data_IF_394061745468
#
_entry.id   IF_394061745468
#
_cell.length_a   1.000
_cell.length_b   1.000
_cell.length_c   1.000
_cell.angle_alpha   90.00
_cell.angle_beta   90.00
_cell.angle_gamma   90.00
#
_symmetry.space_group_name_H-M   'P 1'
#
loop_
_entity.id
_entity.type
_entity.pdbx_description
1 polymer ?
#
# COMPACT_ATOMS: atom_id res chain seq x y z
N UNK A 1 4.13 12.61 -2.11
CA UNK A 1 4.82 14.14 -1.17
C UNK A 1 5.40 13.78 0.23
N UNK A 2 6.19 13.90 0.90
CA UNK A 2 6.14 14.07 2.34
C UNK A 2 5.60 14.60 3.43
N UNK A 3 5.56 14.37 4.18
CA UNK A 3 4.33 15.21 5.41
C UNK A 3 5.45 16.77 5.41
N UNK A 4 6.25 16.89 5.26
CA UNK A 4 7.45 18.09 5.67
C UNK A 4 7.07 18.58 4.25
N UNK A 5 6.91 17.90 2.98
CA UNK A 5 6.99 18.58 1.86
C UNK A 5 5.21 19.70 1.77
N UNK A 6 3.81 18.51 2.49
CA UNK A 6 2.66 19.29 2.81
C UNK A 6 2.65 20.34 3.49
N UNK A 7 3.43 20.56 4.41
CA UNK A 7 3.29 21.60 5.33
C UNK A 7 4.10 22.78 5.11
N UNK A 8 5.35 22.60 3.96
CA UNK A 8 5.75 24.29 3.58
C UNK A 8 4.82 24.40 2.46
N UNK A 9 4.33 23.55 1.59
CA UNK A 9 2.53 24.00 0.50
C UNK A 9 1.52 24.69 1.45
N UNK A 10 1.29 24.07 2.43
CA UNK A 10 0.32 24.37 3.10
C UNK A 10 0.67 26.23 3.48
N UNK A 11 1.66 26.51 4.05
CA UNK A 11 2.29 27.54 4.86
C UNK A 11 2.63 28.63 3.79
N UNK A 12 3.22 27.98 2.85
CA UNK A 12 2.93 29.37 1.16
C UNK A 12 2.13 29.30 0.72
N UNK A 13 1.09 28.70 0.65
CA UNK A 13 -0.37 29.07 0.10
C UNK A 13 -0.94 30.04 1.13
N UNK A 14 -0.66 30.02 2.24
CA UNK A 14 -1.10 30.92 3.20
C UNK A 14 -0.11 31.85 3.71
N UNK A 15 0.93 31.86 2.90
CA UNK A 15 1.83 33.21 2.90
C UNK A 15 2.38 33.68 4.27
N UNK A 16 2.49 32.23 4.80
CA UNK A 16 2.86 32.60 6.25
C UNK A 16 4.51 31.28 6.27
N UNK A 17 4.70 31.51 7.69
CA UNK A 17 5.95 30.32 8.02
C UNK A 17 5.37 29.29 8.51
N UNK A 18 6.04 28.22 8.83
CA UNK A 18 4.91 27.20 9.66
C UNK A 18 5.07 27.64 11.09
N UNK A 19 3.44 27.26 11.72
CA UNK A 19 3.51 27.40 13.47
C UNK A 19 4.44 26.54 13.91
N UNK A 20 3.83 27.18 15.40
CA UNK A 20 4.97 25.94 16.29
C UNK A 20 3.81 24.70 16.21
N UNK A 21 2.79 24.38 15.69
CA UNK A 21 2.39 22.96 15.39
C UNK A 21 2.50 22.10 14.21
N UNK A 22 3.13 22.90 13.33
CA UNK A 22 3.54 22.50 11.90
C UNK A 22 5.21 22.12 12.71
N UNK A 23 5.73 22.75 13.21
CA UNK A 23 7.11 22.32 13.65
C UNK A 23 7.45 21.01 13.96
N UNK A 24 6.38 20.96 15.37
CA UNK A 24 6.28 19.83 16.17
C UNK A 24 5.87 18.80 15.30
N UNK A 25 4.73 18.42 14.33
CA UNK A 25 4.63 17.49 13.53
C UNK A 25 5.92 17.56 12.68
N UNK A 26 6.47 18.15 12.00
CA UNK A 26 8.19 18.09 11.26
C UNK A 26 8.56 17.35 12.36
N UNK A 27 8.98 17.82 13.59
CA UNK A 27 10.31 17.30 14.58
C UNK A 27 9.66 16.01 14.81
N UNK A 28 8.48 15.75 14.88
CA UNK A 28 8.05 14.40 15.02
C UNK A 28 7.97 13.01 14.12
N UNK A 29 8.12 13.56 13.17
CA UNK A 29 8.18 12.55 11.65
C UNK A 29 9.52 12.43 11.88
N UNK A 30 10.72 13.30 12.11
CA UNK A 30 11.74 13.45 11.96
C UNK A 30 12.16 12.11 12.80
N UNK A 31 11.75 11.89 14.30
CA UNK A 31 11.96 11.39 15.31
C UNK A 31 11.98 9.97 14.91
N UNK A 32 10.91 9.68 14.32
CA UNK A 32 9.78 8.67 14.10
C UNK A 32 10.64 7.57 12.62
N UNK A 33 11.50 8.71 12.20
CA UNK A 33 12.66 8.00 11.15
C UNK A 33 12.53 6.80 10.84
N UNK A 34 13.96 6.12 11.72
CA UNK A 34 14.62 5.21 12.13
C UNK A 34 13.30 4.11 12.31
N UNK A 35 12.30 4.01 12.88
CA UNK A 35 11.41 2.91 12.64
C UNK A 35 11.05 2.56 11.37
N UNK A 36 10.84 3.89 10.94
CA UNK A 36 9.87 3.61 9.71
C UNK A 36 10.56 3.15 8.42
N UNK A 37 12.01 3.31 8.97
CA UNK A 37 13.47 2.99 7.60
C UNK A 37 13.17 1.24 7.92
N UNK A 38 13.17 0.78 9.19
CA UNK A 38 13.57 -0.58 9.66
C UNK A 38 12.21 -1.39 9.41
N UNK A 39 11.04 -0.98 9.81
CA UNK A 39 10.04 -1.44 8.78
C UNK A 39 9.54 -1.63 6.95
N UNK A 40 9.87 -0.64 6.61
CA UNK A 40 10.62 -0.22 4.98
C UNK A 40 11.29 -1.86 4.86
N UNK A 41 12.57 -1.79 5.67
CA UNK A 41 13.64 -2.87 5.02
C UNK A 41 13.19 -4.49 5.43
N UNK A 42 12.26 -4.33 6.40
CA UNK A 42 11.59 -6.21 6.76
C UNK A 42 10.31 -6.43 5.74
N UNK A 43 9.39 -4.84 5.34
CA UNK A 43 8.74 -5.45 4.11
C UNK A 43 9.47 -5.73 2.92
N UNK A 44 10.06 -5.36 2.62
CA UNK A 44 11.33 -5.59 1.32
C UNK A 44 11.97 -6.68 1.27
N UNK A 45 12.72 -7.46 2.53
CA UNK A 45 13.33 -7.72 2.60
C UNK A 45 12.52 -9.77 2.78
N UNK A 46 11.22 -9.46 3.10
CA UNK A 46 10.17 -10.43 3.22
C UNK A 46 8.95 -10.71 2.35
N UNK A 47 9.25 -9.71 1.21
CA UNK A 47 8.17 -9.32 0.36
C UNK A 47 7.82 -10.86 -0.49
N UNK A 48 8.82 -11.56 -1.36
CA UNK A 48 8.78 -12.92 -1.61
C UNK A 48 7.76 -13.58 -0.60
N UNK A 49 7.34 -14.02 0.72
CA UNK A 49 7.07 -14.75 1.46
C UNK A 49 5.40 -14.22 1.91
N UNK A 50 5.76 -12.60 2.10
CA UNK A 50 4.44 -11.77 2.20
C UNK A 50 3.69 -12.09 0.81
N UNK A 51 3.90 -11.90 -0.32
CA UNK A 51 3.14 -12.29 -1.87
C UNK A 51 2.49 -14.14 -2.01
N UNK A 52 4.00 -14.99 -1.40
CA UNK A 52 3.09 -16.10 -1.45
C UNK A 52 1.91 -16.75 -0.43
N UNK A 53 1.93 -15.99 0.77
CA UNK A 53 1.36 -16.33 1.76
C UNK A 53 -0.41 -15.29 1.48
N UNK A 54 0.09 -14.57 0.81
CA UNK A 54 -1.46 -13.75 -0.07
C UNK A 54 -1.81 -14.14 -0.96
N UNK A 55 -1.39 -14.72 -2.16
CA UNK A 55 -1.68 -15.45 -3.03
C UNK A 55 -2.48 -16.74 -2.72
N UNK A 56 -1.89 -17.42 -2.02
CA UNK A 56 -2.51 -18.52 -1.26
C UNK A 56 -3.82 -18.64 -1.01
N UNK A 57 -4.11 -16.97 0.18
CA UNK A 57 -5.35 -16.77 0.90
C UNK A 57 -5.92 -16.67 -0.79
N UNK A 58 -6.06 -15.19 -1.74
CA UNK A 58 -6.78 -15.16 -2.05
C UNK A 58 -7.23 -16.24 -3.35
N UNK A 59 -7.32 -16.91 -3.46
CA UNK A 59 -7.15 -18.20 -4.68
C UNK A 59 -8.23 -19.05 -3.54
N UNK A 60 -7.99 -19.16 -2.50
CA UNK A 60 -8.88 -19.78 -0.92
C UNK A 60 -10.25 -19.73 -1.41
N UNK A 61 -10.22 -18.20 -1.38
CA UNK A 61 -11.22 -17.30 -1.35
C UNK A 61 -12.46 -17.04 -2.82
N UNK A 62 -11.14 -17.09 -3.61
CA UNK A 62 -11.42 -17.03 -5.20
C UNK A 62 -11.01 -17.73 -6.05
N UNK A 63 -11.16 -19.03 -6.04
CA UNK A 63 -10.84 -20.42 -6.95
C UNK A 63 -11.40 -20.35 -8.55
N UNK A 64 -12.35 -19.55 -8.49
CA UNK A 64 -12.71 -19.03 -9.68
C UNK A 64 -11.32 -18.00 -10.78
N UNK A 65 -10.72 -17.79 -10.11
CA UNK A 65 -9.75 -16.62 -10.91
C UNK A 65 -8.99 -17.22 -11.34
N UNK A 66 -8.28 -18.64 -10.75
CA UNK A 66 -7.06 -19.54 -11.56
C UNK A 66 -7.85 -20.71 -12.30
N UNK A 67 -9.27 -20.63 -12.03
CA UNK A 67 -9.71 -21.77 -12.90
C UNK A 67 -10.61 -21.25 -14.81
N UNK A 68 -10.60 -22.21 -15.43
CA UNK A 68 -10.56 -22.52 -16.98
C UNK A 68 -11.57 -20.98 -17.31
N UNK A 69 -11.18 -19.92 -18.52
CA UNK A 69 -12.12 -18.48 -18.18
C UNK A 69 -11.84 -17.46 -17.09
N UNK A 70 -10.63 -17.63 -15.93
CA UNK A 70 -10.37 -16.91 -15.21
C UNK A 70 -9.30 -15.56 -15.51
N UNK A 71 -9.44 -14.36 -15.02
CA UNK A 71 -8.63 -13.52 -15.46
C UNK A 71 -7.11 -13.52 -14.62
N UNK A 72 -6.88 -14.80 -13.56
CA UNK A 72 -5.58 -15.07 -13.81
C UNK A 72 -5.60 -16.97 -13.67
N UNK A 73 -6.08 -16.99 -14.47
CA UNK A 73 -5.93 -18.54 -15.64
C UNK A 73 -4.63 -18.86 -15.86
N UNK A 74 -3.55 -19.72 -15.92
CA UNK A 74 -2.34 -20.16 -16.20
C UNK A 74 -0.97 -19.11 -15.88
N UNK A 75 0.11 -19.70 -16.30
CA UNK A 75 1.32 -19.57 -15.69
C UNK A 75 1.75 -17.30 -15.89
N UNK A 76 0.71 -16.99 -17.40
CA UNK A 76 1.20 -15.97 -17.37
C UNK A 76 0.68 -15.01 -16.86
N UNK A 77 -1.12 -15.34 -16.53
CA UNK A 77 -1.80 -14.38 -16.35
C UNK A 77 -1.23 -13.94 -14.23
N UNK A 78 -1.35 -15.19 -13.95
CA UNK A 78 -0.44 -15.75 -12.65
C UNK A 78 0.09 -14.52 -12.75
N UNK A 79 1.26 -14.59 -13.11
CA UNK A 79 2.64 -13.92 -12.48
C UNK A 79 2.50 -12.40 -12.79
N UNK A 80 1.38 -11.62 -13.69
CA UNK A 80 0.94 -10.81 -13.74
C UNK A 80 -0.04 -10.13 -12.50
N UNK A 81 -0.90 -11.09 -11.92
CA UNK A 81 -1.20 -10.72 -10.75
C UNK A 81 -0.16 -10.47 -9.50
N UNK A 82 0.69 -11.66 -9.30
CA UNK A 82 1.10 -11.65 -8.12
C UNK A 82 2.73 -10.69 -8.30
N UNK A 83 2.77 -9.70 -9.54
CA UNK A 83 3.20 -8.60 -10.01
C UNK A 83 2.78 -7.46 -9.27
N UNK A 84 1.10 -7.35 -9.35
CA UNK A 84 1.11 -5.98 -8.82
C UNK A 84 1.06 -6.37 -7.60
N UNK A 85 1.19 -7.35 -6.32
CA UNK A 85 1.25 -7.13 -5.57
C UNK A 85 2.56 -6.29 -4.92
N UNK A 86 3.72 -7.24 -5.71
CA UNK A 86 5.05 -6.79 -5.02
C UNK A 86 4.85 -5.19 -5.48
N UNK A 87 4.28 -4.28 -6.94
CA UNK A 87 4.06 -2.91 -6.76
C UNK A 87 2.95 -2.39 -5.44
N UNK A 88 2.17 -2.76 -5.27
CA UNK A 88 1.59 -2.43 -4.07
C UNK A 88 2.31 -2.37 -2.90
N UNK A 89 2.75 -3.10 -2.26
CA UNK A 89 3.91 -3.71 -1.50
C UNK A 89 4.93 -2.25 -1.50
N UNK A 90 5.38 -2.12 -2.50
CA UNK A 90 6.13 -1.04 -2.85
C UNK A 90 5.74 0.03 -2.55
N UNK A 91 4.88 0.22 -3.42
CA UNK A 91 3.98 1.94 -2.84
C UNK A 91 3.87 2.17 -1.31
N UNK A 92 3.31 1.00 -0.67
CA UNK A 92 3.35 0.53 0.88
C UNK A 92 4.31 1.42 1.44
N UNK A 93 5.45 1.05 1.26
CA UNK A 93 7.09 1.39 1.41
C UNK A 93 7.49 2.55 1.23
N UNK A 94 6.61 3.34 0.14
CA UNK A 94 7.10 4.56 -0.22
C UNK A 94 6.06 5.25 0.83
N UNK A 95 4.75 4.85 1.13
CA UNK A 95 4.07 5.87 2.11
C UNK A 95 4.57 5.69 3.13
N UNK A 96 5.29 4.84 4.20
CA UNK A 96 5.52 4.65 5.14
C UNK A 96 6.63 5.28 5.07
N UNK A 97 8.07 5.50 4.23
CA UNK A 97 8.78 6.43 4.55
C UNK A 97 8.57 8.05 4.47
N UNK A 98 7.67 8.60 3.60
CA UNK A 98 7.15 9.67 3.84
C UNK A 98 6.28 10.22 4.87
N UNK A 99 5.96 9.03 5.05
CA UNK A 99 4.87 9.37 7.00
C UNK A 99 3.49 9.59 6.16
N UNK A 100 3.30 9.96 4.79
CA UNK A 100 1.98 10.22 4.20
C UNK A 100 1.51 8.98 2.90
N UNK A 101 0.22 9.38 2.42
CA UNK A 101 -0.44 8.38 1.65
C UNK A 101 -0.51 8.93 0.03
N UNK A 102 -0.13 10.20 -0.28
CA UNK A 102 0.18 10.32 -1.09
C UNK A 102 1.15 9.62 -2.61
N UNK A 103 1.81 9.36 -2.42
CA UNK A 103 2.50 8.01 -3.29
C UNK A 103 1.55 7.37 -3.61
N UNK A 104 0.48 6.37 -2.75
CA UNK A 104 0.06 5.59 -2.89
C UNK A 104 -0.96 6.46 -3.77
N UNK A 105 -1.89 7.52 -3.52
CA UNK A 105 -3.01 7.68 -3.98
C UNK A 105 -3.02 7.93 -5.67
N UNK A 106 -1.35 8.78 -5.70
CA UNK A 106 -0.95 9.42 -7.00
C UNK A 106 -0.79 8.34 -8.21
N UNK A 107 -0.28 7.39 -7.29
CA UNK A 107 0.28 5.84 -8.62
C UNK A 107 -0.85 4.52 -8.39
N UNK A 108 -1.15 4.41 -7.44
CA UNK A 108 -2.13 3.36 -6.77
C UNK A 108 -3.60 3.00 -6.60
N UNK A 109 -4.21 4.45 -6.28
CA UNK A 109 -5.58 4.93 -6.48
C UNK A 109 -6.44 5.46 -7.48
N UNK A 110 -5.67 6.62 -7.93
CA UNK A 110 -6.13 7.38 -8.98
C UNK A 110 -6.18 6.44 -10.17
N UNK A 111 -7.70 6.45 -10.87
CA UNK A 111 -7.67 5.69 -12.56
C UNK A 111 -7.25 4.19 -11.93
N UNK A 112 -7.27 3.48 -10.68
CA UNK A 112 -7.44 2.21 -10.68
C UNK A 112 -8.52 1.22 -11.09
N UNK A 113 -9.86 2.10 -10.86
CA UNK A 113 -11.07 1.13 -11.22
C UNK A 113 -11.18 1.13 -12.42
N UNK A 114 -10.82 2.39 -13.43
CA UNK A 114 -11.35 2.18 -14.83
C UNK A 114 -9.57 1.41 -15.39
N UNK A 115 -8.89 1.33 -15.06
CA UNK A 115 -7.66 0.53 -15.53
C UNK A 115 -8.13 -1.33 -15.09
N UNK A 116 -8.83 -1.68 -14.28
CA UNK A 116 -8.84 -2.80 -14.34
C UNK A 116 -10.64 -3.47 -14.45
N UNK A 117 -11.04 -2.56 -14.69
CA UNK A 117 -12.55 -2.49 -15.56
C UNK A 117 -12.07 -2.84 -17.06
N UNK A 118 -10.73 -1.80 -17.57
CA UNK A 118 -10.21 -2.36 -19.10
C UNK A 118 -10.21 -3.32 -19.05
N UNK A 119 -9.03 -4.17 -18.13
CA UNK A 119 -8.45 -5.22 -18.35
C UNK A 119 -9.60 -6.49 -18.09
N UNK A 120 -10.55 -6.39 -17.29
CA UNK A 120 -11.47 -7.46 -17.17
C UNK A 120 -10.99 -8.09 -15.82
N UNK A 121 -10.74 -7.41 -14.81
CA UNK A 121 -10.21 -7.62 -13.43
C UNK A 121 -11.23 -7.35 -12.75
N UNK A 122 -12.18 -8.37 -11.72
CA UNK A 122 -13.18 -7.41 -10.53
C UNK A 122 -12.52 -6.39 -10.24
N UNK A 123 -12.91 -5.39 -10.04
CA UNK A 123 -12.30 -4.82 -8.54
C UNK A 123 -12.61 -5.26 -7.24
N UNK A 124 -13.79 -6.05 -6.79
CA UNK A 124 -13.97 -6.48 -5.74
C UNK A 124 -12.98 -7.64 -4.96
N UNK A 125 -12.96 -8.48 -6.16
CA UNK A 125 -11.33 -9.35 -6.17
C UNK A 125 -10.05 -9.08 -5.95
N UNK A 126 -9.47 -7.36 -6.35
CA UNK A 126 -8.98 -6.61 -5.97
C UNK A 126 -8.76 -6.44 -4.32
N UNK A 127 -10.02 -5.96 -3.83
CA UNK A 127 -9.80 -5.36 -2.97
C UNK A 127 -10.02 -6.12 -1.56
N UNK A 128 -10.41 -7.47 -2.22
CA UNK A 128 -10.11 -8.84 -1.19
C UNK A 128 -8.50 -9.24 -1.31
N UNK A 129 -7.90 -8.97 -2.12
CA UNK A 129 -6.35 -9.28 -2.51
C UNK A 129 -5.83 -8.44 -1.66
N UNK A 130 -5.98 -7.33 -1.80
CA UNK A 130 -4.88 -5.97 -0.93
C UNK A 130 -5.22 -6.29 0.83
N UNK A 131 -6.80 -6.86 0.95
CA UNK A 131 -6.95 -7.51 2.37
C UNK A 131 -6.18 -8.58 2.66
N UNK A 132 -6.12 -9.52 1.97
CA UNK A 132 -4.96 -10.78 2.24
C UNK A 132 -3.89 -10.13 2.23
N UNK A 133 -3.28 -9.89 1.26
CA UNK A 133 -2.07 -8.97 1.46
C UNK A 133 -1.44 -7.70 2.89
N UNK A 134 -2.85 -6.97 3.33
CA UNK A 134 -2.72 -6.62 4.70
C UNK A 134 -2.61 -7.81 5.65
N UNK A 135 -3.00 -8.75 5.72
CA UNK A 135 -2.95 -9.55 6.68
C UNK A 135 -1.37 -10.66 6.93
N UNK A 136 -1.36 -11.54 5.74
CA UNK A 136 -0.12 -11.61 5.11
C UNK A 136 0.84 -10.28 6.04
N UNK A 137 0.89 -9.44 5.58
CA UNK A 137 2.37 -8.33 6.26
C UNK A 137 1.91 -8.34 7.53
N UNK A 138 0.77 -7.85 8.45
CA UNK A 138 0.55 -8.08 9.63
C UNK A 138 1.31 -8.59 10.62
N UNK A 139 1.07 -10.65 10.10
CA UNK A 139 1.61 -11.00 10.60
C UNK A 139 3.08 -11.33 11.21
N UNK A 140 4.02 -10.98 10.02
CA UNK A 140 5.21 -10.36 9.81
C UNK A 140 6.12 -9.43 11.35
N UNK A 141 5.05 -8.28 11.64
CA UNK A 141 5.34 -6.97 12.14
C UNK A 141 5.12 -7.52 13.47
N UNK A 142 5.64 -6.84 14.66
CA UNK A 142 5.07 -6.65 15.83
C UNK A 142 4.02 -5.88 15.72
N UNK A 143 3.77 -6.02 16.93
CA UNK A 143 1.69 -5.04 16.97
C UNK A 143 2.33 -3.52 16.88
N UNK A 144 3.24 -2.77 17.43
CA UNK A 144 3.80 -1.21 17.15
C UNK A 144 3.99 -1.17 15.93
N UNK A 145 4.55 -1.84 14.92
CA UNK A 145 4.88 -1.72 13.79
C UNK A 145 3.93 -1.81 13.18
N UNK A 146 2.85 -3.08 13.32
CA UNK A 146 1.52 -3.35 12.49
C UNK A 146 0.59 -1.86 12.32
N UNK A 147 0.84 -1.36 13.71
CA UNK A 147 0.12 0.02 14.00
C UNK A 147 0.20 1.14 12.98
N UNK A 148 1.66 1.39 12.30
CA UNK A 148 2.17 2.21 11.59
C UNK A 148 1.66 1.94 9.98
N UNK A 149 1.84 0.34 9.99
CA UNK A 149 1.40 0.28 8.53
C UNK A 149 -0.23 -0.10 8.38
N UNK A 150 -0.72 -0.91 9.01
CA UNK A 150 -2.46 -1.07 8.68
C UNK A 150 -2.97 0.58 7.71
N UNK A 151 -2.87 1.45 8.53
CA UNK A 151 -3.74 2.49 7.78
C UNK A 151 -3.20 2.65 6.33
N UNK A 152 -2.08 2.50 5.64
CA UNK A 152 -2.03 2.64 4.41
C UNK A 152 -2.37 1.73 3.40
N UNK A 153 -2.94 -0.26 4.12
CA UNK A 153 -3.45 -0.78 3.17
C UNK A 153 -4.97 -0.47 3.28
N UNK A 154 -5.45 0.29 4.41
CA UNK A 154 -6.44 0.49 4.80
C UNK A 154 -7.18 1.38 3.95
N UNK A 155 -6.36 2.58 3.38
CA UNK A 155 -6.42 3.42 2.38
C UNK A 155 -6.54 3.13 1.36
N UNK A 156 -5.85 1.76 0.62
CA UNK A 156 -5.89 1.31 -0.81
C UNK A 156 -7.35 1.00 -0.96
N UNK A 157 -7.68 0.25 0.07
CA UNK A 157 -8.98 -0.81 0.20
C UNK A 157 -10.14 0.25 0.35
N UNK A 158 -9.81 1.56 0.70
CA UNK A 158 -11.13 2.35 0.41
C UNK A 158 -11.18 3.24 -0.52
N UNK A 159 -10.04 3.41 -1.06
CA UNK A 159 -9.46 4.08 -2.63
C UNK A 159 -10.44 3.12 -3.24
N UNK A 160 -10.53 2.07 -3.46
CA UNK A 160 -10.99 1.30 -4.50
C UNK A 160 -12.24 0.72 -4.25
N UNK A 161 -13.13 1.16 -3.62
CA UNK A 161 -14.66 0.70 -3.06
C UNK A 161 -15.09 1.91 -3.62
#
# INVERSE_FOLDING_TARGET
MSLVSQIIVSADNELRYPSIGELQSIQSYLKTGEQRITISCILRDKEQDIIQEASKAIFQIHPEYIAPGGNAEGARKRSLCLRDYGWYLRLITYGILAGDKESIEKIGVIGVREMYNSLGVPILGMIDAIDCLKKATLKLLRQEDAIIVSPYFDFIIQGMS
#
